data_IF_598332464751
#
_entry.id   IF_598332464751
#
_cell.length_a   1.000
_cell.length_b   1.000
_cell.length_c   1.000
_cell.angle_alpha   90.00
_cell.angle_beta   90.00
_cell.angle_gamma   90.00
#
_symmetry.space_group_name_H-M   'P 1'
#
loop_
_entity.id
_entity.type
_entity.pdbx_description
1 polymer ?
#
# COMPACT_ATOMS: atom_id res chain seq x y z
N UNK A 1 29.32 26.24 -37.27
CA UNK A 1 29.16 25.62 -38.14
C UNK A 1 28.30 25.08 -37.42
N UNK A 2 27.01 25.77 -37.03
CA UNK A 2 25.92 25.19 -36.12
C UNK A 2 25.71 23.75 -37.04
N UNK A 3 25.80 22.72 -35.90
CA UNK A 3 24.97 21.44 -36.17
C UNK A 3 23.32 21.43 -36.19
N UNK A 4 22.63 21.68 -37.10
CA UNK A 4 21.28 21.23 -37.07
C UNK A 4 21.27 20.01 -36.46
N UNK A 5 20.44 19.83 -35.20
CA UNK A 5 19.64 18.69 -35.07
C UNK A 5 18.66 18.33 -35.97
N UNK A 6 18.98 17.33 -36.86
CA UNK A 6 18.01 16.82 -37.52
C UNK A 6 17.01 16.00 -36.64
N UNK A 7 15.88 16.56 -36.40
CA UNK A 7 14.62 16.25 -35.40
C UNK A 7 14.04 15.49 -36.55
N UNK A 8 14.60 14.02 -36.23
CA UNK A 8 14.46 12.23 -36.96
C UNK A 8 12.73 12.48 -36.55
N UNK A 9 12.25 12.01 -37.69
CA UNK A 9 10.32 12.50 -37.12
C UNK A 9 10.51 10.82 -36.61
N UNK A 10 9.45 11.24 -35.92
CA UNK A 10 9.81 9.61 -34.87
C UNK A 10 9.30 8.54 -35.55
N UNK A 11 9.25 7.24 -36.16
CA UNK A 11 9.01 6.11 -36.32
C UNK A 11 6.95 6.57 -36.50
N UNK A 12 6.40 6.19 -37.56
CA UNK A 12 4.99 6.22 -37.44
C UNK A 12 4.75 4.38 -36.40
N UNK A 13 4.82 4.77 -35.44
CA UNK A 13 4.12 3.32 -34.52
C UNK A 13 2.78 3.94 -34.68
N UNK A 14 2.01 2.59 -34.67
CA UNK A 14 0.77 2.40 -34.43
C UNK A 14 0.52 2.54 -32.65
N UNK A 15 -0.90 2.35 -32.50
CA UNK A 15 -1.33 1.57 -31.52
C UNK A 15 -0.71 0.79 -30.57
N UNK A 16 -0.15 1.43 -29.53
CA UNK A 16 0.27 0.00 -28.56
C UNK A 16 -0.43 -0.03 -27.21
N UNK A 17 -1.17 -1.05 -26.87
CA UNK A 17 -2.26 -1.09 -25.57
C UNK A 17 -1.23 -1.73 -24.20
N UNK A 18 -2.36 -1.36 -23.36
CA UNK A 18 -1.80 -1.75 -22.13
C UNK A 18 -1.74 -3.29 -21.77
N UNK A 19 -0.96 -3.85 -21.08
CA UNK A 19 -1.37 -5.02 -20.29
C UNK A 19 -3.03 -5.35 -19.51
N UNK A 20 -3.70 -5.69 -20.60
CA UNK A 20 -5.57 -6.16 -19.94
C UNK A 20 -5.38 -6.94 -19.26
N UNK A 21 -4.58 -8.06 -19.00
CA UNK A 21 -4.60 -8.85 -17.87
C UNK A 21 -4.01 -8.46 -16.73
N UNK A 22 -2.84 -7.75 -16.65
CA UNK A 22 -2.49 -7.23 -15.06
C UNK A 22 -3.44 -6.25 -14.81
N UNK A 23 -3.98 -5.28 -15.61
CA UNK A 23 -5.38 -4.34 -15.44
C UNK A 23 -5.90 -4.71 -14.71
N UNK A 24 -7.13 -5.67 -15.44
CA UNK A 24 -7.95 -6.72 -14.41
C UNK A 24 -7.17 -7.02 -13.36
N UNK A 25 -6.26 -7.71 -13.02
CA UNK A 25 -5.79 -8.20 -11.67
C UNK A 25 -5.48 -7.08 -10.54
N UNK A 26 -4.73 -5.63 -11.01
CA UNK A 26 -4.90 -4.22 -10.33
C UNK A 26 -6.75 -4.06 -9.93
N UNK A 27 -7.24 -4.10 -10.79
CA UNK A 27 -8.70 -3.40 -10.52
C UNK A 27 -9.17 -4.66 -9.54
N UNK A 28 -8.38 -5.45 -9.00
CA UNK A 28 -8.93 -6.77 -7.80
C UNK A 28 -8.25 -6.50 -6.27
N UNK A 29 -6.63 -5.77 -6.78
CA UNK A 29 -5.76 -5.98 -6.08
C UNK A 29 -5.83 -4.43 -5.19
N UNK A 30 -6.38 -3.49 -5.74
CA UNK A 30 -6.76 -1.59 -5.76
C UNK A 30 -7.78 -1.81 -4.43
N UNK A 31 -9.03 -2.24 -4.69
CA UNK A 31 -9.99 -2.75 -3.18
C UNK A 31 -9.50 -2.90 -1.80
N UNK A 32 -8.56 -4.15 -2.03
CA UNK A 32 -8.18 -4.34 -1.27
C UNK A 32 -7.11 -3.99 -0.25
N UNK A 33 -6.26 -2.82 -0.95
CA UNK A 33 -5.31 -1.79 -0.53
C UNK A 33 -6.11 -0.38 0.24
N UNK A 34 -6.97 -0.42 -0.40
CA UNK A 34 -8.15 0.46 0.39
C UNK A 34 -9.09 0.32 1.73
N UNK A 35 -9.66 -0.85 1.17
CA UNK A 35 -10.18 -1.11 2.48
C UNK A 35 -9.60 -1.31 3.76
N UNK A 36 -8.13 -2.13 3.58
CA UNK A 36 -7.26 -2.10 4.59
C UNK A 36 -6.89 -1.18 5.44
N UNK A 37 -6.61 0.27 4.12
CA UNK A 37 -6.34 1.56 4.97
C UNK A 37 -7.72 2.07 5.64
N UNK A 38 -8.80 2.08 5.11
CA UNK A 38 -10.05 2.33 5.85
C UNK A 38 -10.11 1.75 6.63
N UNK A 39 -10.51 0.29 7.33
CA UNK A 39 -10.11 -0.03 8.51
C UNK A 39 -8.79 0.32 9.53
N UNK A 40 -7.79 0.40 8.91
CA UNK A 40 -6.90 0.87 9.92
C UNK A 40 -7.38 2.23 10.42
N UNK A 41 -7.57 3.18 9.87
CA UNK A 41 -7.99 4.38 10.18
C UNK A 41 -9.39 4.26 11.11
N UNK A 42 -10.32 3.48 10.81
CA UNK A 42 -11.07 2.93 11.62
C UNK A 42 -10.94 2.64 13.21
N UNK A 43 -9.70 1.81 12.77
CA UNK A 43 -9.70 0.85 14.44
C UNK A 43 -8.64 2.04 15.11
N UNK A 44 -7.56 3.17 14.27
CA UNK A 44 -6.51 3.96 15.58
C UNK A 44 -8.01 4.81 15.63
N UNK A 45 -9.25 5.53 14.81
CA UNK A 45 -9.80 6.40 15.72
C UNK A 45 -10.66 5.53 16.86
N UNK A 46 -11.17 4.31 16.81
CA UNK A 46 -11.92 3.92 17.84
C UNK A 46 -11.28 3.93 19.40
N UNK A 47 -9.66 3.26 19.23
CA UNK A 47 -8.44 3.32 20.07
C UNK A 47 -8.67 4.49 20.62
N UNK A 48 -8.27 5.96 19.59
CA UNK A 48 -8.14 7.11 20.01
C UNK A 48 -9.28 7.62 21.49
N UNK A 49 -10.66 7.15 20.84
CA UNK A 49 -11.58 7.78 21.73
C UNK A 49 -11.89 6.89 22.99
N UNK A 50 -10.85 5.64 22.68
CA UNK A 50 -10.70 4.90 24.22
C UNK A 50 -9.69 5.24 25.21
N UNK A 51 -9.01 6.46 24.52
CA UNK A 51 -7.74 7.01 25.50
C UNK A 51 -8.41 8.23 26.83
N UNK A 52 -7.96 7.51 28.00
CA UNK A 52 -8.66 8.06 29.06
C UNK A 52 -7.95 9.77 29.26
N UNK A 53 -8.77 10.36 30.05
CA UNK A 53 -8.35 11.20 30.50
C UNK A 53 -6.18 11.68 31.17
N UNK A 54 -5.71 12.26 30.75
CA UNK A 54 -4.60 12.75 31.37
C UNK A 54 -4.81 12.80 32.70
N UNK A 55 -3.78 11.78 33.67
CA UNK A 55 -3.64 11.83 34.99
C UNK A 55 -2.38 10.82 35.56
N UNK A 56 -1.87 11.46 36.97
CA UNK A 56 -0.66 11.09 37.38
C UNK A 56 -0.48 10.03 37.74
N UNK A 57 0.28 8.74 36.95
CA UNK A 57 0.06 7.22 37.20
C UNK A 57 -1.03 6.46 36.66
N UNK A 58 -0.61 5.28 36.87
CA UNK A 58 -1.38 3.96 36.70
C UNK A 58 -1.75 4.59 34.72
N UNK A 59 -0.65 4.42 34.30
CA UNK A 59 -0.10 4.50 32.95
C UNK A 59 -0.18 3.34 31.76
N UNK A 60 0.28 2.63 32.59
CA UNK A 60 0.50 1.57 31.62
C UNK A 60 -0.83 0.76 30.93
N UNK A 61 -1.70 1.26 30.75
CA UNK A 61 -3.08 0.74 30.04
C UNK A 61 -3.27 1.53 28.92
N UNK A 62 -2.48 3.16 29.28
CA UNK A 62 -2.67 3.74 28.08
C UNK A 62 -1.16 3.62 27.40
N UNK A 63 0.42 2.99 27.77
CA UNK A 63 1.27 2.87 26.93
C UNK A 63 1.30 1.40 26.19
N UNK A 64 0.08 0.77 26.58
CA UNK A 64 -0.93 -0.43 25.91
C UNK A 64 -0.97 0.30 24.68
N UNK A 65 -2.49 1.01 24.98
CA UNK A 65 -3.01 1.36 23.83
C UNK A 65 -1.88 2.46 22.31
N UNK A 66 -1.11 2.68 23.35
CA UNK A 66 0.32 3.91 22.33
C UNK A 66 0.66 3.25 21.30
N UNK A 67 1.05 1.67 21.93
CA UNK A 67 1.90 1.22 21.03
C UNK A 67 1.33 0.30 20.11
N UNK A 68 -0.33 -0.33 20.68
CA UNK A 68 -0.95 -0.72 19.63
C UNK A 68 -1.23 0.18 17.96
N UNK A 69 -1.32 1.33 18.50
CA UNK A 69 -1.48 2.74 17.45
C UNK A 69 -0.20 3.07 16.99
N UNK A 70 0.95 2.72 17.54
CA UNK A 70 2.34 2.10 16.54
C UNK A 70 1.98 1.49 15.68
N UNK A 71 1.66 0.55 15.97
CA UNK A 71 1.85 -0.54 14.96
C UNK A 71 0.65 -0.36 13.73
N UNK A 72 -0.50 0.06 14.32
CA UNK A 72 -1.50 -0.07 12.87
C UNK A 72 -1.05 0.91 11.94
N UNK A 73 -0.46 1.92 13.17
CA UNK A 73 0.21 3.46 11.83
C UNK A 73 1.47 2.32 10.99
N UNK A 74 1.80 1.71 11.50
CA UNK A 74 3.12 0.94 10.85
C UNK A 74 3.27 0.00 9.71
N UNK A 75 1.73 -0.70 9.84
CA UNK A 75 1.05 -1.33 8.88
C UNK A 75 0.08 -0.64 8.02
N UNK A 76 -0.38 0.22 8.63
CA UNK A 76 -0.76 1.37 7.10
C UNK A 76 0.21 1.74 6.18
N UNK A 77 1.09 2.53 7.28
CA UNK A 77 2.50 2.90 6.11
C UNK A 77 3.18 1.84 5.05
N UNK A 78 2.83 0.68 5.34
CA UNK A 78 3.24 -0.21 4.04
C UNK A 78 2.28 -0.65 3.25
N UNK A 79 0.73 -0.47 3.69
CA UNK A 79 0.47 -0.51 2.55
C UNK A 79 -0.25 0.69 1.46
N UNK A 80 0.30 1.96 2.52
CA UNK A 80 0.42 2.93 1.25
C UNK A 80 1.52 3.23 0.56
N UNK A 81 2.61 2.26 0.62
CA UNK A 81 3.87 1.93 -0.19
C UNK A 81 3.07 1.34 -1.36
N UNK A 82 2.40 0.33 -1.28
CA UNK A 82 1.56 -0.51 -2.71
C UNK A 82 1.01 0.33 -3.54
N UNK A 83 0.37 1.44 -3.16
CA UNK A 83 -0.46 2.49 -4.25
C UNK A 83 0.83 3.17 -4.92
N UNK A 84 2.28 3.64 -4.18
CA UNK A 84 3.40 4.01 -4.87
C UNK A 84 3.40 3.27 -5.75
N UNK A 85 4.04 1.56 -5.57
CA UNK A 85 4.24 0.69 -6.08
C UNK A 85 3.37 0.59 -7.43
N UNK A 86 2.29 0.34 -7.49
CA UNK A 86 1.63 0.54 -8.81
C UNK A 86 1.38 1.78 -9.76
N UNK A 87 1.23 2.66 -9.07
CA UNK A 87 1.46 4.13 -9.56
C UNK A 87 3.03 4.22 -11.00
N UNK A 88 3.73 3.65 -9.86
CA UNK A 88 4.92 3.55 -10.44
C UNK A 88 5.75 3.01 -11.74
N UNK A 89 4.65 1.40 -11.38
CA UNK A 89 4.41 0.73 -12.76
C UNK A 89 4.09 1.06 -13.83
N UNK A 90 2.97 2.18 -14.17
CA UNK A 90 2.67 2.78 -15.02
C UNK A 90 2.60 4.01 -15.80
N UNK A 91 4.17 4.35 -14.70
CA UNK A 91 5.21 5.24 -15.60
C UNK A 91 6.40 5.06 -16.31
N UNK A 92 7.28 3.90 -15.68
CA UNK A 92 7.98 3.08 -15.99
C UNK A 92 7.59 2.22 -17.29
N UNK A 93 6.34 1.45 -16.89
CA UNK A 93 6.15 0.70 -18.05
C UNK A 93 5.70 1.63 -19.53
N UNK A 94 5.75 2.91 -19.35
CA UNK A 94 5.21 4.14 -20.42
C UNK A 94 5.93 4.50 -21.04
N UNK A 95 7.58 5.10 -20.04
CA UNK A 95 8.75 4.89 -20.81
C UNK A 95 9.49 3.91 -21.33
N UNK A 96 9.64 2.69 -20.91
CA UNK A 96 9.78 1.64 -21.35
C UNK A 96 9.61 1.39 -23.09
N UNK A 97 8.00 1.60 -22.97
CA UNK A 97 7.19 1.74 -24.60
C UNK A 97 7.60 2.73 -25.40
N UNK A 98 7.84 4.29 -24.83
CA UNK A 98 7.99 4.87 -25.53
C UNK A 98 9.55 4.91 -25.95
N UNK A 99 10.41 4.22 -25.27
CA UNK A 99 11.78 3.86 -25.88
C UNK A 99 11.84 3.24 -26.89
N UNK A 100 10.99 1.49 -26.69
CA UNK A 100 10.89 0.79 -27.67
C UNK A 100 10.07 0.78 -28.53
N UNK A 101 9.26 2.34 -28.93
CA UNK A 101 8.78 2.52 -30.36
C UNK A 101 9.73 3.32 -31.06
N UNK A 102 10.17 4.07 -30.47
CA UNK A 102 11.20 5.55 -30.65
C UNK A 102 12.74 4.95 -31.33
N UNK A 103 13.46 3.93 -30.68
CA UNK A 103 14.64 3.36 -30.63
C UNK A 103 14.46 1.59 -31.16
N UNK A 104 13.45 1.65 -31.97
CA UNK A 104 13.66 0.28 -32.75
C UNK A 104 14.55 -0.99 -32.73
N UNK A 105 15.60 -0.39 -32.75
CA UNK A 105 17.09 -1.08 -32.96
C UNK A 105 17.43 -1.72 -31.70
N UNK A 106 16.94 -1.18 -30.71
CA UNK A 106 17.42 -1.64 -29.01
C UNK A 106 16.44 -2.44 -28.45
N UNK A 107 16.87 -3.92 -28.80
CA UNK A 107 15.64 -4.62 -28.69
C UNK A 107 15.32 -4.79 -27.12
N UNK A 108 16.51 -4.33 -26.28
CA UNK A 108 16.66 -4.26 -24.74
C UNK A 108 15.22 -3.52 -24.24
N UNK A 109 14.94 -2.69 -25.07
CA UNK A 109 13.72 -1.84 -24.88
C UNK A 109 12.42 -2.20 -24.68
N UNK A 110 12.44 -3.87 -25.37
CA UNK A 110 11.04 -4.79 -26.00
C UNK A 110 10.88 -5.69 -24.62
N UNK A 111 12.53 -5.77 -24.29
CA UNK A 111 12.18 -6.59 -23.19
C UNK A 111 12.09 -6.23 -21.68
N UNK A 112 12.21 -4.98 -21.94
CA UNK A 112 12.21 -4.41 -20.23
C UNK A 112 10.82 -4.00 -20.28
N UNK A 113 9.70 -3.81 -21.38
CA UNK A 113 8.35 -3.83 -21.42
C UNK A 113 7.81 -5.38 -20.12
N UNK A 114 8.31 -6.14 -21.12
CA UNK A 114 7.91 -7.67 -20.07
C UNK A 114 8.56 -8.06 -19.03
N UNK A 115 9.68 -7.69 -18.94
CA UNK A 115 10.00 -7.47 -17.49
C UNK A 115 9.84 -6.47 -16.17
N UNK A 116 8.94 -5.57 -16.69
CA UNK A 116 8.05 -5.05 -16.27
C UNK A 116 6.32 -4.86 -15.76
N UNK A 117 6.36 -6.51 -16.54
CA UNK A 117 4.98 -6.11 -16.37
C UNK A 117 4.92 -7.96 -15.57
N UNK A 118 6.08 -8.48 -15.98
CA UNK A 118 6.38 -9.67 -14.71
C UNK A 118 6.82 -9.14 -13.19
N UNK A 119 7.21 -8.43 -12.85
CA UNK A 119 7.85 -7.43 -12.17
C UNK A 119 6.75 -7.26 -11.02
N UNK A 120 5.58 -6.22 -11.69
CA UNK A 120 4.33 -6.19 -11.21
C UNK A 120 2.92 -7.20 -10.81
N UNK A 121 3.49 -8.26 -11.73
CA UNK A 121 2.51 -9.73 -11.28
C UNK A 121 3.14 -10.12 -9.96
N UNK A 122 4.55 -10.66 -10.01
CA UNK A 122 5.22 -10.68 -8.92
C UNK A 122 4.76 -9.78 -7.61
N UNK A 123 4.79 -8.57 -7.89
CA UNK A 123 4.67 -7.43 -6.43
C UNK A 123 3.58 -7.27 -6.32
N UNK A 124 2.51 -7.71 -7.21
CA UNK A 124 0.55 -7.98 -6.98
C UNK A 124 0.47 -9.38 -5.90
N UNK A 125 1.28 -10.66 -6.14
CA UNK A 125 1.06 -11.30 -5.53
C UNK A 125 1.40 -11.29 -3.80
N UNK A 126 2.86 -10.94 -3.66
CA UNK A 126 3.00 -10.34 -2.44
C UNK A 126 2.30 -9.53 -1.99
N UNK A 127 1.69 -7.95 -2.85
CA UNK A 127 0.81 -7.28 -2.13
C UNK A 127 -0.52 -7.75 -1.27
N UNK A 128 -1.17 -9.18 -1.85
CA UNK A 128 -2.36 -9.80 -1.39
C UNK A 128 -1.69 -10.53 -0.18
N UNK A 129 -0.79 -11.38 -0.33
CA UNK A 129 -0.29 -12.16 0.82
C UNK A 129 -0.04 -11.27 1.99
N UNK A 130 0.60 -10.18 1.59
CA UNK A 130 0.64 -9.36 2.93
C UNK A 130 0.06 -8.50 3.36
N UNK A 131 -1.25 -7.79 2.18
CA UNK A 131 -2.71 -7.95 3.09
C UNK A 131 -3.56 -8.94 3.83
N UNK A 132 -3.65 -10.19 3.91
CA UNK A 132 -3.84 -11.56 4.34
C UNK A 132 -3.06 -10.83 5.96
N UNK A 133 -1.85 -11.04 5.78
CA UNK A 133 -0.71 -11.15 7.03
C UNK A 133 -1.02 -9.82 7.77
N UNK A 134 -1.91 -8.91 7.13
CA UNK A 134 -1.81 -7.46 8.31
C UNK A 134 -2.93 -7.98 8.93
N UNK A 135 -3.94 -8.28 7.96
CA UNK A 135 -5.40 -8.31 8.87
C UNK A 135 -5.13 -9.50 9.82
N UNK A 136 -4.51 -10.49 9.97
CA UNK A 136 -4.35 -11.67 10.67
C UNK A 136 -3.36 -10.32 12.24
N UNK A 137 -2.48 -9.92 11.76
CA UNK A 137 -1.62 -9.30 12.66
C UNK A 137 -2.41 -8.45 12.89
N UNK A 138 -2.98 -7.83 13.11
CA UNK A 138 -4.44 -6.65 13.49
C UNK A 138 -4.96 -7.43 14.40
N UNK A 139 -5.80 -8.44 13.86
CA UNK A 139 -6.91 -8.85 14.58
C UNK A 139 -5.86 -9.51 15.92
N UNK A 140 -4.72 -10.73 16.11
CA UNK A 140 -3.73 -10.80 16.63
C UNK A 140 -3.63 -9.82 17.93
N UNK A 141 -3.02 -8.18 17.39
CA UNK A 141 -2.43 -7.44 18.27
C UNK A 141 -3.89 -7.26 18.92
N UNK A 142 -4.84 -6.74 18.68
CA UNK A 142 -5.78 -6.14 19.15
C UNK A 142 -6.98 -7.39 20.07
N UNK A 143 -6.78 -8.72 19.72
CA UNK A 143 -7.59 -9.54 20.53
C UNK A 143 -6.71 -9.77 21.70
N UNK A 144 -5.68 -9.81 21.68
CA UNK A 144 -4.68 -10.39 23.02
C UNK A 144 -4.68 -8.97 24.13
N UNK A 145 -5.03 -7.59 23.56
CA UNK A 145 -4.51 -6.54 24.08
C UNK A 145 -5.82 -5.99 24.28
N UNK A 146 -6.82 -6.43 24.24
CA UNK A 146 -8.46 -6.21 24.37
C UNK A 146 -8.85 -5.20 26.07
N UNK A 147 -8.51 -6.11 27.06
CA UNK A 147 -9.03 -5.87 27.85
C UNK A 147 -8.09 -4.12 28.46
N UNK A 148 -6.93 -4.13 27.90
CA UNK A 148 -6.38 -2.54 28.11
C UNK A 148 -6.58 -1.63 27.08
N UNK A 149 -6.76 -2.66 25.61
CA UNK A 149 -7.76 -0.97 24.84
C UNK A 149 -8.96 -0.78 25.50
N UNK A 150 -9.49 -1.39 26.06
CA UNK A 150 -11.28 -1.13 26.35
C UNK A 150 -11.07 -0.21 27.81
N UNK A 151 -10.39 -0.96 28.83
CA UNK A 151 -10.28 -0.42 30.32
C UNK A 151 -8.86 -0.72 30.44
N UNK A 152 -8.23 1.01 30.22
CA UNK A 152 -7.07 0.87 30.53
C UNK A 152 -6.61 1.39 31.88
N UNK A 153 -7.58 2.04 32.48
CA UNK A 153 -7.22 2.53 33.90
C UNK A 153 -7.47 1.20 34.78
N UNK A 154 -8.32 0.41 34.11
CA UNK A 154 -9.03 -0.39 35.42
C UNK A 154 -10.17 -0.39 36.36
N UNK A 155 -10.48 0.48 35.62
CA UNK A 155 -11.85 0.88 36.03
C UNK A 155 -12.39 -0.52 36.79
N UNK A 156 -13.24 -0.74 38.00
CA UNK A 156 -14.53 -1.37 37.80
C UNK A 156 -15.66 -0.80 36.80
N UNK A 157 -16.26 -2.15 36.15
CA UNK A 157 -17.61 -1.31 34.89
C UNK A 157 -18.41 -1.02 36.20
N UNK A 158 -19.14 -0.02 35.80
CA UNK A 158 -20.03 0.05 36.68
C UNK A 158 -21.19 -0.72 37.07
N UNK A 159 -21.76 -1.24 37.89
CA UNK A 159 -22.89 -2.40 38.36
C UNK A 159 -23.98 -1.84 36.98
N UNK A 160 -24.24 -2.57 36.03
CA UNK A 160 -25.53 -2.47 35.23
C UNK A 160 -26.82 -2.38 36.66
N UNK A 161 -27.24 -1.92 37.13
CA UNK A 161 -28.47 -1.75 37.67
C UNK A 161 -29.30 -0.53 36.58
#
# INVERSE_FOLDING_TARGET
MDTEKEEKEAPKCGYLKGNEVLISLLDRVKPEVREFKEKCILVTTWIQFMIPKIEDGNDFGVAVQEKVLERITALKTKADAFQTTIAKYFLERGDAVAKASKDTHVMDYRCLVHERDEAIYREMQIMVLDIRGFYAELYHILSKNLEKLTNPKGEEKPSMY
#
